data_IF_601382353337
#
_entry.id   IF_601382353337
#
_cell.length_a   1.000
_cell.length_b   1.000
_cell.length_c   1.000
_cell.angle_alpha   90.00
_cell.angle_beta   90.00
_cell.angle_gamma   90.00
#
_symmetry.space_group_name_H-M   'P 1'
#
loop_
_entity.id
_entity.type
_entity.pdbx_description
1 polymer ?
#
# COMPACT_ATOMS: atom_id res chain seq x y z
N UNK A 1 -5.95 -19.64 59.31
CA UNK A 1 -5.25 -18.24 59.24
C UNK A 1 -4.26 -18.56 57.96
N UNK A 2 -5.24 -19.31 56.26
CA UNK A 2 -4.10 -19.38 55.48
C UNK A 2 -5.02 -18.15 54.08
N UNK A 3 -4.14 -17.31 53.82
CA UNK A 3 -4.51 -16.32 52.80
C UNK A 3 -4.15 -16.64 51.51
N UNK A 4 -5.71 -17.14 50.69
CA UNK A 4 -5.86 -16.85 49.62
C UNK A 4 -5.26 -15.60 48.84
N UNK A 5 -4.14 -15.82 47.98
CA UNK A 5 -4.16 -14.26 46.84
C UNK A 5 -4.80 -14.95 45.67
N UNK A 6 -5.90 -13.32 45.56
CA UNK A 6 -6.71 -13.50 44.36
C UNK A 6 -5.65 -12.77 42.75
N UNK A 7 -5.75 -13.02 41.78
CA UNK A 7 -5.21 -13.31 40.95
C UNK A 7 -6.40 -11.91 40.17
N UNK A 8 -5.81 -10.93 39.64
CA UNK A 8 -6.46 -10.26 38.74
C UNK A 8 -6.98 -10.90 37.39
N UNK A 9 -8.15 -10.71 37.13
CA UNK A 9 -8.60 -11.51 35.69
C UNK A 9 -7.84 -10.67 34.15
N UNK A 10 -7.62 -11.47 33.58
CA UNK A 10 -7.13 -11.66 32.18
C UNK A 10 -7.97 -10.63 30.95
N UNK A 11 -7.50 -9.36 30.96
CA UNK A 11 -7.92 -8.63 29.72
C UNK A 11 -7.90 -8.96 28.53
N UNK A 12 -8.72 -10.08 27.93
CA UNK A 12 -9.13 -10.29 26.20
C UNK A 12 -9.10 -9.00 25.87
N UNK A 13 -7.84 -8.76 24.96
CA UNK A 13 -8.30 -7.57 24.17
C UNK A 13 -8.42 -7.93 22.83
N UNK A 14 -9.73 -7.82 21.87
CA UNK A 14 -10.03 -8.33 20.75
C UNK A 14 -8.79 -7.76 19.16
N UNK A 15 -8.30 -8.72 19.04
CA UNK A 15 -7.66 -8.17 17.43
C UNK A 15 -8.55 -8.01 16.42
N UNK A 16 -7.67 -7.25 15.75
CA UNK A 16 -7.88 -7.30 14.33
C UNK A 16 -7.90 -6.11 13.62
N UNK A 17 -6.87 -5.79 13.26
CA UNK A 17 -6.71 -4.65 11.87
C UNK A 17 -5.87 -5.37 10.84
N UNK A 18 -6.36 -6.79 9.89
CA UNK A 18 -5.39 -6.76 8.94
C UNK A 18 -5.58 -6.23 7.98
N UNK A 19 -4.13 -5.64 7.65
CA UNK A 19 -3.97 -4.89 6.13
C UNK A 19 -3.83 -6.27 5.26
N UNK A 20 -5.34 -6.30 4.47
CA UNK A 20 -5.66 -7.46 3.69
C UNK A 20 -6.21 -6.38 2.15
N UNK A 21 -5.30 -5.88 1.44
CA UNK A 21 -5.88 -4.89 0.58
C UNK A 21 -6.65 -5.52 -0.67
N UNK A 22 -6.61 -7.04 -0.70
CA UNK A 22 -7.26 -7.86 -1.60
C UNK A 22 -7.25 -9.35 -1.38
N UNK A 23 -8.58 -9.12 -0.07
CA UNK A 23 -8.68 -11.04 0.00
C UNK A 23 -10.17 -10.76 0.81
N UNK A 24 -11.11 -11.12 0.10
CA UNK A 24 -12.64 -11.80 0.64
C UNK A 24 -13.65 -10.84 0.02
N UNK A 25 -14.55 -11.48 -0.95
CA UNK A 25 -16.24 -11.33 -0.51
C UNK A 25 -16.32 -11.30 0.57
N UNK A 26 -16.98 -9.63 1.39
CA UNK A 26 -17.51 -10.12 2.68
C UNK A 26 -19.28 -10.72 2.42
N UNK A 27 -18.92 -11.71 3.11
CA UNK A 27 -20.00 -12.44 3.80
C UNK A 27 -21.19 -11.61 4.80
N UNK A 28 -22.12 -11.42 4.41
CA UNK A 28 -23.08 -10.46 5.48
C UNK A 28 -23.27 -10.76 6.74
N UNK A 29 -23.03 -11.91 6.75
CA UNK A 29 -23.51 -12.03 8.05
C UNK A 29 -22.52 -12.25 9.55
N UNK A 30 -21.30 -11.45 9.03
CA UNK A 30 -20.05 -11.02 9.89
C UNK A 30 -19.89 -9.40 10.26
N UNK A 31 -20.72 -8.83 9.92
CA UNK A 31 -20.36 -7.39 10.33
C UNK A 31 -21.46 -6.75 11.20
N UNK A 32 -22.38 -7.71 12.16
CA UNK A 32 -23.30 -7.17 12.36
C UNK A 32 -22.94 -7.13 13.95
N UNK A 33 -21.89 -7.17 14.45
CA UNK A 33 -21.52 -7.39 16.15
C UNK A 33 -21.14 -6.14 16.42
N UNK A 34 -20.57 -5.03 15.49
CA UNK A 34 -20.42 -3.89 16.18
C UNK A 34 -21.31 -2.43 15.87
N UNK A 35 -22.32 -2.35 16.54
CA UNK A 35 -22.60 -1.03 16.43
C UNK A 35 -22.90 -0.49 18.20
N UNK A 36 -22.54 0.82 18.62
CA UNK A 36 -22.50 1.63 19.25
C UNK A 36 -24.08 1.82 19.71
N UNK A 37 -24.39 1.83 20.90
CA UNK A 37 -25.94 2.13 21.52
C UNK A 37 -26.51 3.35 20.98
N UNK A 38 -25.49 4.35 21.18
CA UNK A 38 -25.90 5.80 21.21
C UNK A 38 -26.68 6.24 19.89
N UNK A 39 -26.48 5.48 18.41
CA UNK A 39 -27.14 5.99 17.32
C UNK A 39 -28.55 5.28 16.79
N UNK A 40 -28.91 6.16 16.40
CA UNK A 40 -30.64 5.47 16.26
C UNK A 40 -30.58 3.97 15.47
N UNK A 41 -31.21 3.38 16.36
CA UNK A 41 -31.36 1.93 15.40
C UNK A 41 -31.96 1.52 14.34
N UNK A 42 -31.57 0.92 13.28
CA UNK A 42 -32.00 0.82 11.78
C UNK A 42 -33.19 0.29 12.69
N UNK A 43 -34.41 0.82 11.38
CA UNK A 43 -35.82 0.24 11.56
C UNK A 43 -36.42 -0.64 11.41
N UNK A 44 -35.18 -1.58 10.53
CA UNK A 44 -35.38 -3.21 10.34
C UNK A 44 -33.90 -3.91 10.90
N UNK A 45 -34.30 -4.90 11.59
CA UNK A 45 -33.31 -6.33 11.70
C UNK A 45 -32.49 -6.42 10.13
N UNK A 46 -30.87 -6.74 10.37
CA UNK A 46 -30.36 -7.51 9.05
C UNK A 46 -31.55 -8.54 8.20
N UNK A 47 -31.97 -9.62 9.32
CA UNK A 47 -32.98 -10.36 8.71
C UNK A 47 -34.36 -9.62 8.15
N UNK A 48 -34.39 -8.34 8.10
CA UNK A 48 -35.68 -8.05 7.90
C UNK A 48 -35.50 -7.06 6.50
N UNK A 49 -34.02 -6.80 6.39
CA UNK A 49 -33.76 -6.14 4.86
C UNK A 49 -33.95 -7.26 3.81
N UNK A 50 -34.22 -6.90 2.96
CA UNK A 50 -34.01 -7.12 1.18
C UNK A 50 -32.77 -7.06 0.83
N UNK A 51 -32.22 -8.12 0.13
CA UNK A 51 -30.80 -8.25 -0.47
C UNK A 51 -30.14 -6.79 -1.16
N UNK A 52 -31.15 -6.09 -1.89
CA UNK A 52 -30.76 -4.38 -2.25
C UNK A 52 -30.74 -3.80 -1.05
N UNK A 53 -31.44 -3.79 0.13
CA UNK A 53 -31.09 -2.99 1.40
C UNK A 53 -29.90 -3.43 1.62
N UNK A 54 -30.00 -4.68 2.00
CA UNK A 54 -28.40 -5.34 2.75
C UNK A 54 -27.30 -4.98 2.32
N UNK A 55 -27.42 -4.45 0.91
CA UNK A 55 -26.15 -3.74 -0.15
C UNK A 55 -25.52 -2.53 0.22
N UNK A 56 -27.61 -1.98 0.03
CA UNK A 56 -27.23 -0.13 0.29
C UNK A 56 -26.55 0.44 1.77
N UNK A 57 -27.47 -0.10 3.19
CA UNK A 57 -27.05 -0.37 4.33
C UNK A 57 -25.22 -0.43 4.32
N UNK A 58 -24.62 -1.63 3.09
CA UNK A 58 -23.15 -2.35 3.57
C UNK A 58 -22.51 -0.94 2.79
N UNK A 59 -22.93 -0.56 1.60
CA UNK A 59 -21.86 0.54 0.58
C UNK A 59 -22.01 1.87 1.59
N UNK A 60 -23.21 2.42 2.31
CA UNK A 60 -23.10 3.19 3.61
C UNK A 60 -22.16 2.96 4.13
N UNK A 61 -22.24 2.04 4.61
CA UNK A 61 -21.37 1.64 5.92
C UNK A 61 -19.55 1.56 5.84
N UNK A 62 -19.52 1.23 4.52
CA UNK A 62 -18.03 1.42 4.04
C UNK A 62 -17.50 2.90 3.44
N UNK A 63 -18.95 3.67 2.80
CA UNK A 63 -18.74 5.03 2.73
C UNK A 63 -18.31 5.85 4.03
N UNK A 64 -19.01 5.14 4.95
CA UNK A 64 -19.30 6.39 6.36
C UNK A 64 -17.92 5.97 7.25
N UNK A 65 -17.11 4.22 6.69
CA UNK A 65 -15.70 4.10 7.51
C UNK A 65 -14.63 4.60 6.34
N UNK A 66 -14.84 5.34 5.19
CA UNK A 66 -14.34 5.47 4.37
C UNK A 66 -13.49 4.67 3.34
N UNK A 67 -14.21 3.44 3.33
CA UNK A 67 -13.29 2.39 2.74
C UNK A 67 -14.33 2.11 0.70
N UNK A 68 -15.36 3.05 1.08
CA UNK A 68 -15.95 3.16 -0.75
C UNK A 68 -16.12 4.72 -0.80
N UNK A 69 -15.62 5.04 -2.16
CA UNK A 69 -15.72 6.44 -2.26
C UNK A 69 -16.97 6.16 -3.48
N UNK A 70 -18.08 7.51 -3.63
CA UNK A 70 -19.00 7.50 -3.71
C UNK A 70 -19.04 7.92 -5.25
N UNK A 71 -17.87 8.89 -5.43
CA UNK A 71 -17.57 9.81 -6.51
C UNK A 71 -17.54 9.20 -8.08
N UNK A 72 -17.99 8.32 -8.56
CA UNK A 72 -17.95 7.20 -9.99
C UNK A 72 -16.22 6.54 -9.48
N UNK A 73 -16.33 5.75 -10.82
CA UNK A 73 -14.83 5.24 -10.21
C UNK A 73 -14.40 5.06 -12.46
N UNK A 74 -13.30 6.02 -12.34
CA UNK A 74 -12.43 5.86 -13.91
C UNK A 74 -12.15 4.90 -14.46
N UNK A 75 -11.69 3.90 -13.15
CA UNK A 75 -10.96 2.74 -14.05
C UNK A 75 -11.84 1.62 -15.08
N UNK A 76 -11.18 1.05 -15.84
CA UNK A 76 -11.59 0.20 -16.54
C UNK A 76 -12.17 -1.22 -15.52
N UNK A 77 -13.22 -2.14 -16.37
CA UNK A 77 -13.61 -3.08 -15.55
C UNK A 77 -12.67 -4.47 -15.72
N UNK A 78 -11.71 -4.54 -16.20
CA UNK A 78 -10.91 -5.50 -16.65
C UNK A 78 -9.54 -5.02 -16.54
N UNK A 79 -8.44 -5.78 -16.16
CA UNK A 79 -6.94 -5.66 -15.51
C UNK A 79 -6.18 -5.26 -17.64
N UNK A 80 -6.79 -6.35 -18.64
CA UNK A 80 -6.47 -5.67 -20.03
C UNK A 80 -6.90 -4.52 -20.36
N UNK A 81 -8.32 -4.22 -19.71
CA UNK A 81 -8.52 -2.68 -20.50
C UNK A 81 -7.82 -1.46 -19.10
N UNK A 82 -7.40 -1.83 -18.33
CA UNK A 82 -6.58 -0.88 -17.96
C UNK A 82 -5.01 -0.85 -18.12
N UNK A 83 -4.49 -2.22 -18.40
CA UNK A 83 -3.64 -1.95 -19.35
C UNK A 83 -3.33 -1.54 -20.44
N UNK A 84 -4.60 -0.90 -21.45
CA UNK A 84 -4.51 -0.33 -22.36
C UNK A 84 -4.63 1.18 -21.99
N UNK A 85 -5.59 1.44 -20.78
CA UNK A 85 -5.95 2.80 -20.51
C UNK A 85 -3.98 3.31 -20.16
N UNK A 86 -3.55 2.66 -19.81
CA UNK A 86 -1.73 2.90 -19.00
C UNK A 86 -1.13 3.07 -19.95
N UNK A 87 -1.36 2.10 -21.41
CA UNK A 87 0.03 1.76 -22.44
C UNK A 87 0.73 3.57 -23.00
N UNK A 88 -0.49 4.29 -23.34
CA UNK A 88 0.20 5.36 -23.63
C UNK A 88 0.98 5.75 -22.68
N UNK A 89 0.93 6.36 -21.76
CA UNK A 89 1.87 7.00 -20.73
C UNK A 89 3.33 6.01 -20.13
N UNK A 90 2.69 4.44 -19.90
CA UNK A 90 4.11 3.71 -19.51
C UNK A 90 4.52 2.44 -20.22
N UNK A 91 3.75 2.31 -21.88
CA UNK A 91 4.08 1.46 -22.60
C UNK A 91 3.34 0.04 -21.73
N UNK A 92 3.62 -1.24 -22.65
CA UNK A 92 3.02 -2.30 -22.19
C UNK A 92 3.84 -2.92 -20.50
N UNK A 93 2.61 -3.42 -19.81
CA UNK A 93 3.26 -3.43 -18.39
C UNK A 93 4.35 -5.19 -18.63
N UNK A 94 5.32 -5.21 -18.13
CA UNK A 94 6.36 -6.34 -18.33
C UNK A 94 5.05 -7.76 -18.21
N UNK A 95 6.46 -8.93 -18.95
CA UNK A 95 6.47 -10.07 -18.28
C UNK A 95 6.73 -10.98 -17.21
N UNK A 96 6.01 -10.99 -16.19
CA UNK A 96 6.43 -11.34 -14.49
C UNK A 96 6.97 -12.49 -14.46
N UNK A 97 8.33 -12.64 -14.94
CA UNK A 97 8.75 -14.04 -14.19
C UNK A 97 9.72 -14.30 -13.06
N UNK A 98 9.02 -14.29 -11.77
CA UNK A 98 9.75 -14.52 -10.70
C UNK A 98 10.60 -15.35 -10.31
N UNK A 99 10.87 -16.67 -11.21
CA UNK A 99 12.34 -17.06 -11.46
C UNK A 99 13.20 -16.45 -11.62
N UNK A 100 13.26 -15.17 -12.52
CA UNK A 100 14.23 -14.17 -12.99
C UNK A 100 14.46 -13.36 -11.50
N UNK A 101 13.22 -12.76 -11.13
CA UNK A 101 13.09 -11.91 -9.96
C UNK A 101 14.12 -12.35 -8.92
N UNK A 102 14.38 -10.87 -8.22
CA UNK A 102 15.72 -10.82 -7.02
C UNK A 102 15.05 -11.31 -6.00
N UNK A 103 15.45 -12.36 -5.29
CA UNK A 103 14.33 -12.62 -3.80
C UNK A 103 15.34 -11.41 -2.92
N UNK A 104 14.38 -11.02 -2.00
CA UNK A 104 14.44 -9.95 -0.98
C UNK A 104 15.06 -10.62 0.12
N UNK A 105 16.41 -11.01 0.38
CA UNK A 105 17.08 -11.26 1.37
C UNK A 105 16.69 -10.88 2.89
N UNK A 106 16.49 -11.97 3.72
CA UNK A 106 16.04 -11.27 5.11
C UNK A 106 17.63 -11.94 6.04
N UNK A 107 17.60 -11.12 7.47
CA UNK A 107 18.80 -11.17 7.95
C UNK A 107 18.21 -11.43 9.67
N UNK A 108 18.63 -12.46 10.49
CA UNK A 108 18.98 -12.24 11.99
C UNK A 108 20.48 -12.35 12.05
N UNK A 109 20.45 -11.16 13.02
CA UNK A 109 22.08 -11.18 13.55
C UNK A 109 22.93 -10.83 12.07
N UNK A 110 22.72 -10.57 11.37
CA UNK A 110 23.37 -10.22 10.03
C UNK A 110 23.49 -11.60 9.19
N UNK A 111 22.95 -12.44 9.49
CA UNK A 111 22.79 -13.68 8.62
C UNK A 111 21.82 -14.41 8.09
N UNK A 112 21.75 -14.22 6.49
CA UNK A 112 20.88 -14.32 5.62
C UNK A 112 19.91 -16.10 6.31
N UNK A 113 18.84 -15.99 6.41
CA UNK A 113 18.21 -16.65 6.86
C UNK A 113 16.52 -17.31 6.13
N UNK A 114 16.20 -18.32 6.06
CA UNK A 114 14.90 -18.54 5.25
C UNK A 114 13.98 -18.97 6.62
N UNK A 115 12.58 -19.03 6.03
CA UNK A 115 11.44 -19.59 6.75
C UNK A 115 10.49 -18.21 7.22
N UNK A 116 9.89 -18.46 8.48
CA UNK A 116 8.51 -17.55 9.03
C UNK A 116 10.25 -16.69 10.15
N UNK A 117 10.59 -15.46 9.73
CA UNK A 117 11.22 -14.80 10.94
C UNK A 117 10.47 -13.73 12.31
N UNK A 118 8.90 -14.08 11.59
CA UNK A 118 8.08 -13.27 12.53
C UNK A 118 9.15 -11.84 12.94
N UNK A 119 8.70 -11.68 13.59
CA UNK A 119 9.57 -9.96 14.17
C UNK A 119 11.15 -9.66 14.70
N UNK A 120 12.28 -11.50 14.37
CA UNK A 120 13.21 -11.40 14.68
C UNK A 120 14.08 -11.38 13.72
N UNK A 121 13.54 -10.34 12.05
CA UNK A 121 14.43 -10.22 11.41
C UNK A 121 15.05 -8.96 11.42
N UNK A 122 16.27 -8.67 11.30
CA UNK A 122 16.74 -7.35 10.94
C UNK A 122 16.17 -6.24 10.14
N UNK A 123 15.68 -6.93 9.18
CA UNK A 123 14.71 -5.95 8.10
C UNK A 123 13.50 -6.85 8.13
N UNK A 124 12.92 -6.36 8.82
CA UNK A 124 11.19 -6.41 8.66
C UNK A 124 10.56 -5.52 8.10
N UNK A 125 9.26 -6.55 7.18
CA UNK A 125 8.73 -5.93 6.06
C UNK A 125 8.06 -4.53 7.16
N UNK A 126 7.83 -4.31 7.98
CA UNK A 126 6.89 -3.55 8.88
C UNK A 126 5.28 -3.59 7.76
N UNK A 127 4.63 -4.22 7.24
CA UNK A 127 3.30 -4.26 6.56
C UNK A 127 2.26 -4.93 7.23
N UNK A 128 2.31 -5.28 8.76
CA UNK A 128 1.08 -5.73 9.43
C UNK A 128 1.00 -7.12 9.99
N UNK A 129 2.38 -7.80 8.76
CA UNK A 129 2.76 -8.89 8.88
C UNK A 129 3.86 -10.03 9.33
N UNK A 130 3.72 -11.11 9.42
CA UNK A 130 4.85 -11.59 9.99
C UNK A 130 5.96 -11.67 8.53
N UNK A 131 7.04 -11.11 9.01
CA UNK A 131 8.10 -11.12 7.92
C UNK A 131 8.82 -12.86 7.96
N UNK A 132 7.77 -13.63 6.12
CA UNK A 132 8.46 -14.51 5.63
C UNK A 132 9.26 -14.34 5.05
N UNK A 133 10.62 -15.40 4.45
CA UNK A 133 11.50 -15.41 3.46
C UNK A 133 10.40 -16.10 1.82
N UNK A 134 10.93 -15.06 0.88
CA UNK A 134 11.09 -15.97 -0.38
C UNK A 134 10.44 -14.55 -0.96
N UNK A 135 9.61 -13.81 -0.63
CA UNK A 135 9.26 -12.32 -1.77
C UNK A 135 10.67 -12.01 -2.37
N UNK A 136 9.48 -11.74 -3.76
CA UNK A 136 10.99 -11.12 -4.80
C UNK A 136 10.80 -9.99 -5.56
N UNK A 137 11.42 -9.72 -6.20
CA UNK A 137 11.72 -8.04 -6.84
C UNK A 137 12.37 -8.03 -7.98
N UNK A 138 11.58 -7.35 -9.29
CA UNK A 138 12.28 -7.04 -10.47
C UNK A 138 11.62 -5.61 -10.65
N UNK A 139 12.87 -5.41 -11.46
CA UNK A 139 12.66 -3.93 -11.88
C UNK A 139 12.87 -3.58 -13.72
N UNK A 140 11.78 -3.90 -14.23
CA UNK A 140 11.71 -3.56 -15.88
C UNK A 140 12.13 -2.30 -16.21
N UNK A 141 12.64 -2.10 -17.28
CA UNK A 141 12.52 -1.04 -18.48
C UNK A 141 11.22 -1.02 -19.27
N UNK A 142 10.15 -0.06 -19.02
CA UNK A 142 9.34 0.41 -19.90
C UNK A 142 9.56 0.32 -21.18
N UNK A 143 8.74 -0.54 -22.06
CA UNK A 143 8.32 -0.77 -23.82
C UNK A 143 7.21 -0.45 -24.11
N UNK A 144 7.15 0.16 -25.32
CA UNK A 144 6.21 0.51 -26.02
C UNK A 144 5.92 -1.24 -26.86
N UNK A 145 4.51 -1.34 -27.28
CA UNK A 145 4.16 -2.17 -27.74
C UNK A 145 5.13 -2.83 -29.22
N UNK A 146 5.69 -2.27 -29.66
CA UNK A 146 6.76 -3.03 -31.16
C UNK A 146 8.19 -2.90 -30.16
N UNK A 147 7.87 -2.82 -28.74
CA UNK A 147 9.54 -3.20 -28.50
C UNK A 147 10.17 -1.66 -27.75
N UNK A 148 9.88 -1.06 -28.90
CA UNK A 148 10.65 0.04 -28.25
C UNK A 148 11.12 0.58 -26.83
N UNK A 149 12.58 0.85 -26.62
CA UNK A 149 12.68 1.37 -25.62
C UNK A 149 11.48 2.56 -24.84
N UNK A 150 11.39 2.84 -23.47
CA UNK A 150 10.85 3.67 -22.88
C UNK A 150 12.28 4.16 -21.49
N UNK A 151 12.73 5.01 -21.67
CA UNK A 151 13.83 4.87 -20.72
C UNK A 151 13.70 5.92 -19.34
N UNK A 152 12.45 6.48 -19.79
CA UNK A 152 12.07 7.37 -18.70
C UNK A 152 10.87 6.29 -17.86
N UNK A 153 10.50 5.15 -18.53
CA UNK A 153 9.36 4.50 -17.45
C UNK A 153 10.14 3.37 -16.71
N UNK A 154 9.70 3.12 -15.50
CA UNK A 154 10.09 2.04 -15.13
C UNK A 154 9.17 1.20 -14.68
N UNK A 155 9.30 0.01 -14.60
CA UNK A 155 8.35 -1.29 -14.22
C UNK A 155 9.22 -1.91 -12.55
N UNK A 156 8.13 -1.60 -11.84
CA UNK A 156 8.31 -2.49 -10.60
C UNK A 156 7.71 -3.92 -10.79
N UNK A 157 7.90 -5.12 -10.50
CA UNK A 157 7.10 -6.21 -9.76
C UNK A 157 7.23 -6.44 -8.50
N UNK A 158 6.55 -7.02 -7.73
CA UNK A 158 6.81 -7.35 -6.39
C UNK A 158 5.52 -8.46 -5.90
N UNK A 159 6.57 -9.87 -6.06
CA UNK A 159 6.01 -10.89 -5.88
C UNK A 159 6.04 -11.03 -3.88
N UNK A 160 5.01 -10.53 -3.42
CA UNK A 160 4.95 -11.16 -1.78
C UNK A 160 4.17 -12.19 -1.45
N UNK A 161 5.67 -12.96 -0.69
CA UNK A 161 5.51 -14.41 -0.26
C UNK A 161 4.45 -14.18 1.57
N UNK A 162 3.37 -14.78 1.72
CA UNK A 162 2.53 -14.51 2.72
C UNK A 162 2.17 -16.19 3.63
N UNK A 163 3.05 -16.88 2.98
CA UNK A 163 2.50 -18.73 3.81
C UNK A 163 4.14 -18.92 4.04
N UNK A 164 4.03 -19.73 5.40
CA UNK A 164 4.84 -20.35 5.41
C UNK A 164 5.05 -22.12 5.27
N UNK A 165 3.87 -22.28 4.43
CA UNK A 165 3.09 -24.10 3.71
C UNK A 165 3.74 -23.18 2.34
N UNK A 166 5.07 -24.18 1.61
CA UNK A 166 5.33 -24.16 0.64
C UNK A 166 4.22 -24.89 -0.52
N UNK A 167 3.47 -26.06 0.25
CA UNK A 167 2.34 -26.59 -0.79
C UNK A 167 0.96 -25.79 -0.83
N UNK A 168 0.94 -24.78 -0.31
CA UNK A 168 -0.05 -23.59 -0.31
C UNK A 168 0.15 -22.30 -0.29
N UNK A 169 1.01 -21.94 -2.12
CA UNK A 169 1.03 -20.47 -2.21
C UNK A 169 -0.13 -19.77 -2.01
N UNK A 170 0.49 -18.56 -1.03
CA UNK A 170 -0.81 -17.68 -0.80
C UNK A 170 0.38 -15.94 -0.55
N UNK A 171 -0.45 -15.00 -1.16
CA UNK A 171 0.09 -14.18 -1.47
C UNK A 171 0.07 -13.02 -2.89
N UNK A 172 0.45 -12.30 -2.80
CA UNK A 172 0.41 -11.14 -4.49
C UNK A 172 0.98 -11.44 -4.87
N UNK A 173 1.21 -11.07 -6.14
CA UNK A 173 1.96 -10.46 -7.46
C UNK A 173 1.45 -8.93 -7.82
N UNK A 174 2.36 -7.86 -7.44
CA UNK A 174 2.07 -6.68 -7.53
C UNK A 174 2.96 -5.92 -8.62
N UNK A 175 2.29 -5.19 -9.46
CA UNK A 175 3.28 -4.41 -10.27
C UNK A 175 2.84 -3.41 -10.70
N UNK A 176 3.69 -2.40 -10.31
CA UNK A 176 3.64 -0.53 -10.32
C UNK A 176 4.78 0.23 -11.49
N UNK A 177 4.27 0.53 -12.23
CA UNK A 177 4.80 1.44 -13.73
C UNK A 177 4.68 2.40 -12.98
N UNK A 178 5.64 3.28 -13.72
CA UNK A 178 5.89 4.49 -12.99
C UNK A 178 6.51 5.57 -14.24
N UNK A 179 6.32 6.85 -15.15
CA UNK A 179 7.08 7.49 -15.94
C UNK A 179 7.87 8.44 -15.06
N UNK A 180 8.96 8.68 -14.58
CA UNK A 180 9.65 9.47 -14.14
C UNK A 180 9.79 10.98 -14.28
N UNK A 181 9.23 11.22 -15.61
CA UNK A 181 9.60 12.68 -16.27
C UNK A 181 8.03 13.26 -15.64
N UNK A 182 6.81 12.77 -16.36
CA UNK A 182 5.38 12.76 -15.74
C UNK A 182 4.72 12.42 -14.85
N UNK A 183 5.27 12.08 -14.30
CA UNK A 183 4.21 11.09 -12.57
C UNK A 183 3.81 10.35 -13.08
N UNK A 184 3.47 9.71 -13.85
CA UNK A 184 2.28 9.00 -14.84
C UNK A 184 2.39 7.76 -13.98
N UNK A 185 1.21 6.62 -12.87
CA UNK A 185 1.87 5.68 -12.40
C UNK A 185 0.52 5.03 -12.45
N UNK A 186 0.25 3.57 -12.81
CA UNK A 186 -0.23 2.45 -12.81
C UNK A 186 0.05 1.36 -11.64
N UNK A 187 -0.96 0.79 -10.94
CA UNK A 187 -0.94 -0.13 -9.81
C UNK A 187 -1.58 -1.64 -10.73
N UNK A 188 -1.17 -2.51 -10.65
CA UNK A 188 -1.84 -4.04 -10.81
C UNK A 188 -1.79 -4.89 -9.52
N UNK A 189 -2.10 -5.21 -8.99
CA UNK A 189 -1.96 -6.19 -8.12
C UNK A 189 -3.19 -7.85 -8.20
N UNK A 190 -2.26 -8.88 -8.09
CA UNK A 190 -2.76 -10.40 -8.16
C UNK A 190 -4.11 -10.18 -7.20
N UNK A 191 -5.06 -11.16 -7.19
CA UNK A 191 -5.70 -11.86 -6.42
C UNK A 191 -4.54 -12.74 -5.08
N UNK A 192 -4.98 -13.17 -3.96
CA UNK A 192 -3.79 -13.77 -3.16
C UNK A 192 -4.09 -15.54 -3.53
N UNK A 193 -4.81 -15.52 -4.41
CA UNK A 193 -4.94 -17.11 -4.98
C UNK A 193 -4.08 -17.41 -6.36
N UNK A 194 -2.62 -17.12 -6.12
CA UNK A 194 -1.51 -16.97 -6.76
C UNK A 194 -1.12 -18.29 -7.00
N UNK A 195 -1.79 -19.15 -6.79
CA UNK A 195 -1.24 -21.16 -7.08
C UNK A 195 -1.44 -21.56 -8.37
N UNK A 196 -2.28 -20.89 -9.52
CA UNK A 196 -2.71 -21.38 -10.80
C UNK A 196 -0.74 -21.18 -11.11
N UNK A 197 -0.26 -20.03 -11.08
CA UNK A 197 1.03 -19.13 -11.50
C UNK A 197 2.13 -19.46 -11.08
N UNK A 198 2.10 -19.41 -9.97
CA UNK A 198 3.10 -19.13 -8.58
C UNK A 198 3.29 -20.55 -7.73
N UNK A 199 4.81 -20.76 -7.43
CA UNK A 199 5.26 -21.95 -6.88
C UNK A 199 6.05 -21.80 -5.43
N UNK A 200 6.14 -22.28 -4.91
CA UNK A 200 7.48 -21.98 -3.74
C UNK A 200 8.54 -23.20 -3.75
N UNK A 201 9.49 -22.40 -3.38
CA UNK A 201 10.66 -23.13 -3.20
C UNK A 201 10.53 -23.78 -1.52
N UNK A 202 10.98 -25.02 -1.83
CA UNK A 202 10.35 -25.81 -0.62
C UNK A 202 11.63 -25.77 0.66
N UNK A 203 12.63 -25.43 0.50
CA UNK A 203 13.44 -24.89 1.12
C UNK A 203 13.39 -23.44 1.87
N UNK A 204 13.49 -22.75 0.76
CA UNK A 204 13.79 -20.99 0.94
C UNK A 204 11.88 -20.15 0.55
N UNK A 205 11.18 -21.04 0.66
CA UNK A 205 10.30 -20.42 0.16
C UNK A 205 9.85 -19.30 -1.20
N UNK A 206 10.95 -19.42 -1.84
CA UNK A 206 11.47 -18.08 -2.84
C UNK A 206 10.50 -18.21 -3.80
N UNK A 207 9.24 -17.14 -4.07
CA UNK A 207 8.07 -17.44 -5.50
C UNK A 207 9.20 -17.35 -6.54
N UNK A 208 8.11 -18.68 -7.70
CA UNK A 208 8.78 -18.95 -8.61
C UNK A 208 7.54 -18.81 -9.41
N UNK A 209 7.92 -18.52 -10.75
CA UNK A 209 6.43 -19.03 -11.85
C UNK A 209 6.26 -17.81 -12.83
N UNK A 210 5.43 -17.84 -13.63
CA UNK A 210 4.94 -16.61 -14.83
C UNK A 210 3.90 -16.09 -14.68
N UNK A 211 3.50 -15.30 -14.24
CA UNK A 211 2.28 -14.32 -14.38
C UNK A 211 1.52 -14.72 -15.85
N UNK A 212 0.34 -14.75 -15.53
CA UNK A 212 -0.11 -14.29 -17.38
C UNK A 212 0.24 -13.25 -17.72
N UNK A 213 0.16 -12.98 -19.09
CA UNK A 213 0.48 -11.68 -19.50
C UNK A 213 -0.96 -10.93 -20.40
N UNK A 214 -0.89 -10.05 -21.13
CA UNK A 214 -1.74 -9.13 -21.98
C UNK A 214 -1.85 -9.67 -23.48
N UNK A 215 -0.77 -10.86 -23.37
CA UNK A 215 -1.04 -11.71 -24.76
C UNK A 215 -2.18 -12.99 -25.00
N UNK A 216 -2.73 -13.38 -23.70
CA UNK A 216 -3.99 -13.64 -22.80
C UNK A 216 -4.75 -12.54 -22.22
N UNK A 217 -5.80 -12.27 -22.67
CA UNK A 217 -6.07 -11.09 -22.58
C UNK A 217 -7.42 -11.82 -21.13
N UNK A 218 -7.98 -13.18 -20.95
CA UNK A 218 -8.47 -13.65 -20.43
C UNK A 218 -7.96 -14.26 -18.77
N UNK A 219 -6.33 -14.86 -19.41
CA UNK A 219 -5.87 -15.38 -18.33
C UNK A 219 -5.19 -14.18 -17.06
N UNK A 220 -4.73 -12.72 -18.51
CA UNK A 220 -4.13 -11.36 -17.33
C UNK A 220 -5.80 -11.27 -16.45
N UNK A 221 -6.93 -10.72 -16.61
CA UNK A 221 -7.81 -10.61 -16.14
C UNK A 221 -8.69 -11.34 -14.86
N UNK A 222 -8.03 -12.84 -14.85
CA UNK A 222 -7.73 -13.55 -13.74
C UNK A 222 -7.01 -13.15 -12.52
N UNK A 223 -5.97 -13.04 -13.58
CA UNK A 223 -4.72 -13.02 -12.38
C UNK A 223 -4.38 -11.41 -11.62
N UNK A 224 -4.70 -10.56 -12.39
CA UNK A 224 -4.80 -9.46 -12.24
C UNK A 224 -6.28 -8.65 -11.26
N UNK A 225 -6.42 -8.15 -10.88
CA UNK A 225 -8.01 -6.84 -10.58
C UNK A 225 -7.26 -5.37 -10.43
N UNK A 226 -8.06 -4.69 -11.22
CA UNK A 226 -8.12 -3.71 -11.46
C UNK A 226 -8.50 -2.56 -9.88
N UNK A 227 -7.82 -1.79 -9.77
CA UNK A 227 -8.43 -1.28 -8.13
C UNK A 227 -10.33 -1.14 -8.20
N UNK A 228 -10.81 -1.29 -7.09
CA UNK A 228 -12.34 -1.42 -7.12
C UNK A 228 -12.91 -0.34 -6.05
N UNK A 229 -14.37 0.47 -6.50
CA UNK A 229 -14.94 0.97 -5.82
C UNK A 229 -14.89 0.96 -4.07
N UNK A 230 -14.95 -0.16 -3.63
CA UNK A 230 -15.16 -0.65 -2.42
C UNK A 230 -13.65 -1.03 -2.02
N UNK A 231 -12.64 -0.85 -2.39
CA UNK A 231 -11.50 -0.72 -1.90
C UNK A 231 -10.47 0.07 -1.71
N UNK A 232 -9.76 0.37 -0.26
CA UNK A 232 -8.78 1.73 -0.40
C UNK A 232 -7.48 1.91 -1.82
N UNK A 233 -7.93 3.24 -1.56
CA UNK A 233 -7.62 3.92 -2.90
C UNK A 233 -6.13 3.41 -2.37
N UNK A 234 -5.25 3.04 -4.02
CA UNK A 234 -3.45 2.91 -3.52
C UNK A 234 -2.85 4.16 -3.23
N UNK A 235 -3.07 5.10 -3.63
CA UNK A 235 -2.68 6.17 -2.46
C UNK A 235 -2.83 6.74 -1.37
N UNK A 236 -3.87 5.44 -0.55
CA UNK A 236 -3.43 5.56 0.60
C UNK A 236 -2.22 5.61 1.25
N UNK A 237 -1.58 4.49 0.48
CA UNK A 237 -0.73 3.99 1.01
C UNK A 237 0.57 4.47 0.27
N UNK A 238 0.45 4.54 -0.96
CA UNK A 238 1.52 5.75 -2.08
C UNK A 238 1.07 6.24 -2.07
N UNK A 239 0.72 7.51 -0.88
CA UNK A 239 0.16 8.66 -1.46
C UNK A 239 1.47 9.92 -1.52
N UNK A 240 2.60 9.95 -1.39
CA UNK A 240 3.83 10.54 -1.61
C UNK A 240 4.77 9.85 -2.80
N UNK A 241 4.91 8.54 -3.07
CA UNK A 241 5.62 7.98 -3.91
C UNK A 241 5.47 6.46 -4.63
N UNK A 242 5.09 6.16 -5.57
CA UNK A 242 4.27 5.15 -6.06
C UNK A 242 5.21 3.82 -5.56
N UNK A 243 6.39 4.26 -4.62
CA UNK A 243 7.43 3.27 -4.23
C UNK A 243 7.58 3.26 -3.01
N UNK A 244 6.66 2.21 -2.03
CA UNK A 244 7.51 2.08 -0.92
C UNK A 244 8.23 1.74 -0.20
N UNK A 245 9.55 2.54 0.21
CA UNK A 245 10.80 2.06 0.61
C UNK A 245 10.77 1.53 1.88
N UNK A 246 11.34 0.53 2.38
CA UNK A 246 11.86 0.41 3.94
C UNK A 246 13.10 -0.61 3.71
N UNK A 247 13.47 -1.59 4.78
CA UNK A 247 14.72 -1.90 4.70
C UNK A 247 14.78 -3.24 4.08
N UNK A 248 13.53 -3.72 4.46
CA UNK A 248 13.14 -4.78 3.77
C UNK A 248 13.41 -4.63 2.04
N UNK A 249 12.48 -3.72 1.64
CA UNK A 249 12.85 -3.09 0.02
C UNK A 249 14.04 -3.35 -0.01
N UNK A 250 14.64 -2.04 0.32
CA UNK A 250 15.97 -1.96 -0.53
C UNK A 250 17.19 -2.94 0.18
N UNK A 251 16.29 -4.22 0.64
CA UNK A 251 17.69 -5.57 1.14
C UNK A 251 17.79 -5.69 -0.31
N UNK A 252 16.38 -6.01 -1.19
CA UNK A 252 17.19 -6.66 -3.00
C UNK A 252 17.54 -5.55 -3.78
N UNK A 253 18.69 -6.07 -4.00
CA UNK A 253 19.45 -5.71 -5.36
C UNK A 253 19.65 -5.99 -6.35
N UNK A 254 19.98 -5.14 -7.24
CA UNK A 254 20.25 -5.75 -8.68
C UNK A 254 21.62 -6.45 -9.07
N UNK A 255 21.30 -7.23 -9.30
CA UNK A 255 22.55 -8.01 -9.43
C UNK A 255 23.94 -7.41 -10.22
N UNK A 256 24.97 -7.77 -9.29
CA UNK A 256 26.51 -7.28 -9.53
C UNK A 256 26.01 -5.74 -9.66
N UNK A 257 25.23 -5.17 -8.77
CA UNK A 257 25.18 -3.81 -8.16
C UNK A 257 24.76 -3.89 -6.73
N UNK A 258 24.84 -2.10 -6.20
CA UNK A 258 24.68 -1.89 -5.06
C UNK A 258 23.25 -1.04 -5.15
N UNK A 259 23.22 -0.95 -6.09
CA UNK A 259 21.65 -0.62 -6.53
C UNK A 259 20.65 -0.94 -5.97
N UNK A 260 19.78 -0.53 -5.15
CA UNK A 260 18.16 -0.94 -5.19
C UNK A 260 17.55 -1.36 -6.14
N UNK A 261 16.58 -2.22 -6.05
CA UNK A 261 15.74 -3.05 -7.12
C UNK A 261 14.72 -2.16 -7.68
N UNK A 262 13.99 -1.78 -6.18
CA UNK A 262 13.40 -0.42 -6.51
C UNK A 262 14.01 0.74 -6.38
N UNK A 263 13.67 1.48 -7.37
CA UNK A 263 14.23 2.99 -7.51
C UNK A 263 13.65 3.87 -6.70
N UNK A 264 14.50 4.98 -5.38
CA UNK A 264 14.36 5.99 -4.67
C UNK A 264 13.97 7.03 -5.64
N UNK A 265 12.97 7.87 -4.77
CA UNK A 265 12.03 9.07 -5.86
C UNK A 265 12.66 10.38 -4.90
N UNK A 266 13.00 11.55 -5.27
CA UNK A 266 13.37 12.39 -4.30
C UNK A 266 11.62 13.62 -4.02
N UNK A 267 11.84 14.79 -3.36
CA UNK A 267 10.63 15.54 -3.32
C UNK A 267 10.43 15.98 -4.23
N UNK A 268 10.71 16.34 -5.62
CA UNK A 268 10.39 16.73 -6.88
C UNK A 268 9.50 15.97 -7.43
N UNK A 269 9.91 14.49 -7.18
CA UNK A 269 9.29 13.75 -8.67
C UNK A 269 7.76 13.93 -8.92
N UNK A 270 7.54 13.90 -9.93
CA UNK A 270 6.33 13.95 -10.42
C UNK A 270 5.33 12.77 -10.13
N UNK A 271 4.23 12.68 -9.70
CA UNK A 271 3.34 11.16 -9.18
C UNK A 271 1.42 11.97 -9.27
N UNK A 272 1.17 11.27 -10.42
CA UNK A 272 -0.94 11.24 -10.55
C UNK A 272 -0.88 9.45 -10.98
N UNK A 273 -2.17 8.93 -10.86
CA UNK A 273 -2.44 7.81 -10.99
C UNK A 273 -3.38 7.68 -12.62
N UNK A 274 -2.90 7.29 -12.84
CA UNK A 274 -3.77 6.55 -14.21
C UNK A 274 -4.91 6.03 -14.12
N UNK A 275 -6.01 6.80 -14.78
CA UNK A 275 -7.43 6.48 -14.27
C UNK A 275 -8.02 6.62 -12.71
N UNK A 276 -6.65 7.79 -11.88
CA UNK A 276 -7.31 7.90 -10.37
C UNK A 276 -7.41 9.39 -10.53
N UNK A 277 -7.74 10.21 -11.39
CA UNK A 277 -7.95 11.69 -11.41
C UNK A 277 -9.27 12.08 -10.30
N UNK A 278 -10.28 10.88 -10.04
CA UNK A 278 -11.04 11.26 -8.51
C UNK A 278 -10.39 11.05 -7.53
N UNK A 279 -9.18 10.57 -7.11
CA UNK A 279 -8.55 9.96 -5.89
C UNK A 279 -8.19 11.15 -5.02
N UNK A 280 -8.26 11.34 -4.07
CA UNK A 280 -7.20 11.79 -2.93
C UNK A 280 -5.44 12.12 -3.13
N UNK A 281 -4.92 12.91 -3.94
CA UNK A 281 -3.71 12.99 -3.96
C UNK A 281 -3.21 14.05 -3.17
N UNK A 282 -3.64 14.23 -2.66
CA UNK A 282 -3.19 15.55 -1.57
C UNK A 282 -2.02 14.99 -0.36
N UNK A 283 -0.85 15.62 -0.35
CA UNK A 283 0.40 15.45 1.11
C UNK A 283 0.41 16.39 1.99
N UNK A 284 0.60 16.00 3.25
CA UNK A 284 1.16 17.26 3.65
C UNK A 284 2.78 18.06 3.71
N UNK A 285 2.41 18.71 3.52
CA UNK A 285 3.52 19.74 3.64
C UNK A 285 3.83 21.07 4.21
N UNK A 286 4.70 20.88 5.22
CA UNK A 286 5.10 22.40 6.34
C UNK A 286 5.96 22.77 6.04
N UNK A 287 6.29 24.07 5.82
CA UNK A 287 7.04 25.47 5.56
C UNK A 287 8.29 25.04 6.11
N UNK A 288 9.42 25.05 6.19
CA UNK A 288 11.06 24.91 6.90
C UNK A 288 10.97 23.80 7.66
N UNK A 289 10.24 22.27 7.08
CA UNK A 289 9.93 21.15 8.53
C UNK A 289 10.94 20.63 7.62
N UNK A 290 12.22 19.90 7.88
CA UNK A 290 13.40 18.74 7.08
C UNK A 290 12.96 17.67 6.77
N UNK A 291 11.83 17.03 7.20
CA UNK A 291 11.39 15.86 6.99
C UNK A 291 11.22 15.90 5.47
N UNK A 292 10.92 17.41 5.20
CA UNK A 292 10.48 16.96 3.57
C UNK A 292 11.90 17.48 2.70
N UNK A 293 12.92 17.57 3.16
CA UNK A 293 14.11 17.83 1.99
C UNK A 293 14.94 16.78 1.18
N UNK A 294 14.09 15.35 1.48
CA UNK A 294 14.53 14.21 0.87
C UNK A 294 13.58 13.77 0.28
N UNK A 295 12.43 13.71 0.62
CA UNK A 295 11.17 12.87 -0.09
C UNK A 295 9.65 13.45 0.42
N UNK A 296 8.90 13.42 -0.04
CA UNK A 296 7.21 13.71 0.66
C UNK A 296 7.01 12.70 1.63
N UNK A 297 5.96 12.93 2.48
CA UNK A 297 5.93 11.50 3.48
C UNK A 297 4.81 11.06 3.38
N UNK A 298 3.99 9.67 2.65
CA UNK A 298 3.14 9.05 3.00
C UNK A 298 2.80 8.69 4.18
N UNK A 299 1.87 9.47 4.71
CA UNK A 299 0.95 10.04 6.34
C UNK A 299 0.73 7.87 6.75
N UNK A 300 0.04 7.57 6.04
CA UNK A 300 -0.72 6.25 6.09
C UNK A 300 0.35 4.93 6.31
N UNK A 301 1.26 4.83 5.03
CA UNK A 301 2.28 4.07 5.43
C UNK A 301 3.45 4.14 6.26
N UNK A 302 3.33 5.85 7.16
CA UNK A 302 4.21 5.88 8.09
C UNK A 302 3.20 5.02 9.47
N UNK A 303 2.60 5.85 9.65
CA UNK A 303 1.42 5.32 10.75
C UNK A 303 1.63 3.43 11.15
N UNK A 304 1.33 3.01 9.71
CA UNK A 304 1.80 1.51 9.49
C UNK A 304 2.97 0.92 10.10
N UNK A 305 3.88 1.54 9.93
CA UNK A 305 5.37 1.19 10.00
C UNK A 305 5.52 1.27 11.44
N UNK A 306 5.09 2.80 12.18
CA UNK A 306 5.00 3.09 14.04
C UNK A 306 3.96 1.98 14.52
N UNK A 307 2.98 1.62 13.81
CA UNK A 307 2.26 0.88 14.51
C UNK A 307 2.80 -0.65 14.63
N UNK A 308 3.80 -0.96 13.63
CA UNK A 308 4.27 -1.94 13.69
C UNK A 308 5.64 -2.51 14.36
N UNK A 309 6.17 -1.13 14.78
CA UNK A 309 7.47 -0.84 15.95
C UNK A 309 8.41 -0.24 15.18
N UNK A 310 8.29 0.32 14.08
CA UNK A 310 9.24 1.12 13.39
C UNK A 310 9.24 2.48 14.06
N UNK A 311 10.80 3.05 14.38
CA UNK A 311 10.59 4.51 15.08
C UNK A 311 11.53 5.23 14.34
N UNK A 312 10.65 6.17 13.52
CA UNK A 312 11.34 7.02 12.64
C UNK A 312 12.64 7.90 13.08
N UNK A 313 12.52 8.11 14.49
CA UNK A 313 14.24 8.70 14.77
C UNK A 313 15.10 7.83 15.07
N UNK A 314 15.04 6.67 15.30
CA UNK A 314 16.05 5.37 14.78
C UNK A 314 16.60 5.11 13.23
N UNK A 315 16.03 5.81 12.79
CA UNK A 315 16.49 5.60 11.13
C UNK A 315 16.39 6.77 10.36
N UNK A 316 15.68 7.76 10.85
CA UNK A 316 15.78 9.15 9.92
C UNK A 316 16.28 10.17 10.77
N UNK A 317 17.15 11.09 10.05
CA UNK A 317 17.40 10.51 8.45
C UNK A 317 18.60 9.70 8.43
N UNK A 318 18.91 8.99 7.47
CA UNK A 318 19.61 7.58 7.13
C UNK A 318 21.11 8.24 8.13
N UNK A 319 22.08 9.45 7.65
CA UNK A 319 23.07 9.67 7.82
C UNK A 319 23.32 9.83 9.73
N UNK A 320 21.92 10.69 9.92
CA UNK A 320 22.33 11.17 11.73
C UNK A 320 20.76 10.89 11.95
N UNK A 321 20.39 9.60 12.49
CA UNK A 321 18.82 9.13 13.16
C UNK A 321 18.74 9.96 14.50
N UNK A 322 17.54 10.92 14.20
CA UNK A 322 16.88 11.39 15.86
C UNK A 322 17.50 12.95 15.30
N UNK A 323 17.94 13.57 14.54
CA UNK A 323 18.85 14.75 15.24
C UNK A 323 16.97 15.95 14.19
N UNK A 324 15.83 14.65 13.69
CA UNK A 324 14.94 15.50 13.10
C UNK A 324 13.57 15.64 13.89
N UNK A 325 13.91 14.65 14.89
CA UNK A 325 12.61 14.40 16.15
C UNK A 325 11.69 15.48 16.37
N UNK A 326 12.00 16.95 16.01
CA UNK A 326 10.83 17.79 16.25
C UNK A 326 10.44 18.02 15.02
N UNK A 327 10.91 18.11 13.66
CA UNK A 327 10.46 18.27 12.74
C UNK A 327 9.36 16.76 12.59
N UNK A 328 9.78 16.00 13.25
CA UNK A 328 8.84 14.69 12.58
C UNK A 328 7.40 14.99 13.95
N UNK A 329 8.06 15.32 15.42
CA UNK A 329 6.61 15.70 16.44
C UNK A 329 6.17 16.77 15.57
N UNK A 330 6.43 18.06 14.82
CA UNK A 330 5.38 18.73 14.04
C UNK A 330 4.77 18.09 12.95
N UNK A 331 5.19 17.29 12.39
CA UNK A 331 4.84 16.50 11.11
C UNK A 331 3.49 15.74 11.60
N UNK A 332 3.78 14.99 12.92
CA UNK A 332 2.73 14.18 13.41
C UNK A 332 1.66 14.52 14.08
N UNK A 333 1.90 16.37 14.41
CA UNK A 333 0.67 17.11 15.17
C UNK A 333 -0.24 17.33 13.81
N UNK A 334 0.36 18.01 12.80
CA UNK A 334 -0.26 18.36 11.61
C UNK A 334 -1.16 16.96 10.93
N UNK A 335 -0.73 15.70 11.09
CA UNK A 335 -1.19 14.43 10.66
C UNK A 335 -2.65 14.60 11.57
N UNK A 336 -2.11 14.67 12.56
CA UNK A 336 -3.54 14.33 13.37
C UNK A 336 -4.46 15.15 13.71
N UNK A 337 -4.34 16.73 13.33
CA UNK A 337 -5.18 17.83 13.82
C UNK A 337 -5.03 18.80 12.50
N UNK A 338 -4.52 17.96 11.19
CA UNK A 338 -4.85 19.05 10.15
C UNK A 338 -3.68 19.79 9.62
N UNK A 339 -2.97 20.10 8.46
CA UNK A 339 -2.17 21.27 7.94
C UNK A 339 -1.95 22.60 9.10
N UNK A 340 -3.60 22.80 8.90
CA UNK A 340 -3.55 24.28 9.48
C UNK A 340 -3.25 24.60 10.86
N UNK A 341 -3.02 23.06 11.48
CA UNK A 341 -2.84 22.98 12.97
C UNK A 341 -1.46 23.64 13.22
N UNK A 342 -0.44 23.58 12.17
CA UNK A 342 1.20 23.71 12.36
C UNK A 342 1.52 25.35 11.23
N UNK A 343 2.14 26.02 11.76
CA UNK A 343 2.34 26.75 11.28
C UNK A 343 3.09 26.66 9.83
N UNK A 344 2.67 27.55 8.67
CA UNK A 344 3.04 27.02 7.49
C UNK A 344 2.42 25.95 6.89
N UNK A 345 1.50 25.38 7.61
CA UNK A 345 1.35 23.40 6.88
C UNK A 345 0.23 23.81 6.40
N UNK A 346 0.03 22.94 5.22
CA UNK A 346 -0.66 22.46 4.29
C UNK A 346 -0.47 21.58 2.99
N UNK A 347 -1.94 21.22 2.69
CA UNK A 347 -2.44 20.07 1.74
C UNK A 347 -1.42 20.71 0.49
N UNK A 348 -0.79 19.68 -0.22
CA UNK A 348 -0.46 19.92 -1.33
C UNK A 348 -0.56 18.81 -2.09
N UNK A 349 -0.67 18.89 -3.69
CA UNK A 349 -0.74 17.97 -4.68
C UNK A 349 0.47 18.02 -5.13
N UNK A 350 1.26 16.87 -5.78
CA UNK A 350 2.53 16.62 -5.95
C UNK A 350 2.59 16.99 -7.62
N UNK A 351 3.57 17.56 -7.93
CA UNK A 351 4.07 18.15 -9.56
C UNK A 351 3.52 16.68 -10.34
N UNK A 352 2.71 17.26 -11.38
CA UNK A 352 2.03 16.04 -12.45
C UNK A 352 2.86 17.19 -13.87
N UNK A 353 2.54 16.17 -14.60
CA UNK A 353 2.58 16.46 -16.38
C UNK A 353 3.24 17.60 -16.66
N UNK A 354 5.11 17.77 -15.95
CA UNK A 354 5.35 18.96 -15.98
C UNK A 354 4.77 20.71 -15.23
N UNK A 355 3.79 20.23 -14.90
CA UNK A 355 3.30 21.13 -13.80
C UNK A 355 3.82 21.08 -12.41
N UNK A 356 4.67 22.26 -11.63
CA UNK A 356 4.43 22.22 -10.03
C UNK A 356 3.92 21.36 -8.80
N UNK A 357 4.77 21.79 -8.05
CA UNK A 357 3.59 20.87 -7.01
C UNK A 357 2.14 22.05 -6.59
N UNK A 358 1.17 21.57 -6.30
CA UNK A 358 0.42 22.75 -6.19
C UNK A 358 -0.30 22.68 -5.26
N UNK A 359 -0.93 23.99 -4.19
CA UNK A 359 -1.94 24.17 -2.77
C UNK A 359 -2.94 23.59 -3.49
N UNK A 360 -3.48 22.31 -2.30
CA UNK A 360 -5.01 21.78 -2.61
C UNK A 360 -5.81 22.89 -1.55
N UNK A 361 -6.30 23.41 -2.23
CA UNK A 361 -7.84 24.51 -1.53
C UNK A 361 -9.15 23.48 -0.79
N UNK A 362 -9.08 24.32 0.26
CA UNK A 362 -10.68 23.64 0.45
C UNK A 362 -11.64 23.17 0.23
N UNK A 363 -11.68 23.52 -1.89
CA UNK A 363 -12.65 23.07 -2.83
C UNK A 363 -12.02 21.71 -3.10
N UNK A 364 -10.81 21.27 -2.42
CA UNK A 364 -10.19 19.87 -3.48
C UNK A 364 -11.28 19.04 -3.44
N UNK A 365 -12.25 18.90 -4.60
CA UNK A 365 -13.16 17.79 -4.74
C UNK A 365 -12.48 16.28 -4.68
N UNK A 366 -11.66 15.65 -4.45
CA UNK A 366 -11.42 14.34 -4.37
C UNK A 366 -11.63 14.07 -2.93
N UNK A 367 -11.11 15.13 -1.86
CA UNK A 367 -10.80 14.35 -0.74
C UNK A 367 -11.37 13.23 0.22
N UNK A 368 -10.68 12.14 0.65
CA UNK A 368 -10.84 11.12 0.84
C UNK A 368 -10.48 11.36 2.19
N UNK A 369 -11.41 10.31 3.22
CA UNK A 369 -11.44 9.71 4.55
C UNK A 369 -10.07 9.14 5.25
N UNK A 370 -8.82 8.87 4.33
CA UNK A 370 -7.83 8.38 5.53
C UNK A 370 -7.15 10.03 5.11
N UNK A 371 -7.37 11.17 4.40
CA UNK A 371 -6.47 12.55 5.04
C UNK A 371 -7.50 13.70 5.72
N UNK A 372 -8.55 12.80 6.80
CA UNK A 372 -9.54 14.12 7.05
C UNK A 372 -8.75 14.21 8.77
N UNK A 373 -8.66 14.97 9.15
CA UNK A 373 -7.76 15.16 10.39
C UNK A 373 -8.69 14.23 11.67
N UNK A 374 -7.94 14.03 12.31
CA UNK A 374 -8.80 13.34 13.52
C UNK A 374 -9.10 14.58 14.73
N UNK A 375 -10.51 14.88 14.37
CA UNK A 375 -11.79 15.70 14.95
C UNK A 375 -11.74 15.33 16.17
N UNK A 376 -11.49 14.42 16.92
CA UNK A 376 -11.68 13.87 17.91
C UNK A 376 -10.15 12.94 18.69
N UNK A 377 -9.22 13.91 19.38
CA UNK A 377 -8.47 13.80 20.78
C UNK A 377 -9.52 14.71 21.46
N UNK A 378 -10.29 14.49 22.30
CA UNK A 378 -10.66 15.13 23.64
C UNK A 378 -9.26 14.44 24.45
#
# INVERSE_FOLDING_TARGET
MLRLLTLPPLVLAPALILCACMAYPLNPHHIYAFVNPQKKQPSKTPDEMTEVEKKAFVEKLLIEKGLLDPRGWNFPKTAFDYAKLVEPHLGVPPKIDLGEAVEIPLYVDGVRTYGNLAQRCDNRSMLGKETVSGSTLQRYEGRAADGTPLPDVVWVSFGRNSTRDPAKPFGSVQMIGYNRKTGATAFFESSDQIHPWVKLDQKTLRMRGKMPWIDNPEEFNKAFLVPEPTRPQCVQCHQADPFITNSFINAAKIPGTNENVVPILDRHSPYFVIGGDNWDMRTIHIEGNKCFDCHRVGMSTMAMFMENGWNPNQHMPPRNPGTLAKDLDQLLNAWRNGPASVPGGKWMLPPTGGKPAQVAGDDYPNKAHFNKPSLKAK
#
